data_IF_853926907600
#
_entry.id   IF_853926907600
#
_cell.length_a   1.000
_cell.length_b   1.000
_cell.length_c   1.000
_cell.angle_alpha   90.00
_cell.angle_beta   90.00
_cell.angle_gamma   90.00
#
_symmetry.space_group_name_H-M   'P 1'
#
loop_
_entity.id
_entity.type
_entity.pdbx_description
1 polymer ?
#
# COMPACT_ATOMS: atom_id res chain seq x y z
N UNK A 1 -6.99 14.54 -6.72
CA UNK A 1 -6.22 14.01 -5.49
C UNK A 1 -6.29 12.41 -5.60
N UNK A 2 -5.60 11.83 -4.81
CA UNK A 2 -5.17 10.28 -4.67
C UNK A 2 -4.74 10.32 -3.03
N UNK A 3 -5.55 9.17 -2.55
CA UNK A 3 -5.56 8.82 -1.31
C UNK A 3 -4.89 7.64 -1.39
N UNK A 4 -3.95 6.97 -0.15
CA UNK A 4 -3.38 5.79 -0.04
C UNK A 4 -3.74 4.98 1.35
N UNK A 5 -4.23 4.00 1.81
CA UNK A 5 -4.38 3.35 2.60
C UNK A 5 -3.93 2.35 2.75
N UNK A 6 -2.77 1.97 3.95
CA UNK A 6 -2.27 0.39 4.19
C UNK A 6 -3.48 -0.46 4.90
N UNK A 7 -3.58 -1.24 4.08
CA UNK A 7 -4.78 -2.27 4.29
C UNK A 7 -4.28 -3.31 5.14
N UNK A 8 -2.89 -3.81 5.05
CA UNK A 8 -2.28 -5.21 5.66
C UNK A 8 -0.91 -4.60 5.93
N UNK A 9 -0.35 -5.28 6.48
CA UNK A 9 1.06 -5.32 7.39
C UNK A 9 1.63 -7.33 7.44
N UNK A 10 2.66 -7.26 6.45
CA UNK A 10 2.89 -8.82 7.31
C UNK A 10 4.51 -9.10 6.49
N UNK A 11 5.16 -9.94 7.55
CA UNK A 11 6.07 -10.25 7.55
C UNK A 11 6.72 -10.93 5.98
N UNK A 12 7.58 -11.35 5.17
CA UNK A 12 7.89 -11.93 4.39
C UNK A 12 8.40 -13.24 4.82
N UNK A 13 7.82 -14.32 4.20
CA UNK A 13 8.21 -15.27 4.63
C UNK A 13 9.78 -16.30 4.42
N UNK A 14 10.35 -15.12 3.24
CA UNK A 14 11.88 -15.82 2.67
C UNK A 14 12.63 -15.02 2.91
N UNK A 15 12.30 -13.34 3.06
CA UNK A 15 13.46 -12.48 3.35
C UNK A 15 13.32 -11.70 4.50
N UNK A 16 13.91 -12.06 5.46
CA UNK A 16 13.61 -11.64 7.06
C UNK A 16 13.74 -10.10 7.50
N UNK A 17 14.71 -9.28 6.32
CA UNK A 17 14.93 -8.13 6.02
C UNK A 17 13.83 -7.26 5.64
N UNK A 18 12.60 -7.89 5.54
CA UNK A 18 10.94 -7.16 4.71
C UNK A 18 10.42 -7.87 4.87
N UNK A 19 9.41 -6.93 4.93
CA UNK A 19 7.98 -7.16 5.06
C UNK A 19 6.89 -6.81 3.17
N UNK A 20 5.66 -7.12 3.26
CA UNK A 20 4.61 -7.15 2.46
C UNK A 20 4.06 -6.06 2.73
N UNK A 21 3.44 -4.86 2.49
CA UNK A 21 2.64 -4.20 2.52
C UNK A 21 1.44 -4.36 1.92
N UNK A 22 0.27 -4.21 2.13
CA UNK A 22 -0.85 -3.88 1.15
C UNK A 22 -1.22 -2.42 1.16
N UNK A 23 -0.86 -1.58 0.05
CA UNK A 23 -2.29 -0.38 -0.23
C UNK A 23 -3.21 -0.76 -1.16
N UNK A 24 -4.10 0.34 -0.68
CA UNK A 24 -4.90 0.63 -1.73
C UNK A 24 -5.51 2.22 -2.08
N UNK A 25 -4.94 2.33 -3.07
CA UNK A 25 -5.22 3.33 -3.24
C UNK A 25 -6.36 4.12 -4.40
N UNK A 26 -7.05 5.20 -3.30
CA UNK A 26 -8.38 5.70 -4.58
C UNK A 26 -7.57 6.87 -4.96
N UNK A 27 -8.31 6.98 -6.38
CA UNK A 27 -8.02 8.38 -6.95
C UNK A 27 -9.56 9.31 -6.78
N UNK A 28 -9.20 10.86 -6.89
CA UNK A 28 -10.58 11.28 -7.23
C UNK A 28 -10.43 12.19 -8.07
N UNK A 29 -11.22 12.55 -8.89
CA UNK A 29 -11.44 13.72 -10.13
C UNK A 29 -11.78 15.16 -9.25
N UNK A 30 -12.06 16.56 -10.19
CA UNK A 30 -11.79 17.44 -9.06
C UNK A 30 -13.50 18.45 -8.86
N UNK A 31 -14.46 16.79 -8.54
CA UNK A 31 -15.69 17.07 -7.83
C UNK A 31 -15.84 15.82 -7.43
N UNK A 32 -14.55 15.61 -6.49
CA UNK A 32 -14.30 14.61 -5.20
C UNK A 32 -15.39 13.43 -5.80
N UNK A 33 -15.45 13.05 -6.90
CA UNK A 33 -15.44 11.38 -7.44
C UNK A 33 -14.53 10.61 -7.49
N UNK A 34 -15.07 9.52 -6.95
CA UNK A 34 -13.61 8.58 -7.70
C UNK A 34 -13.79 7.55 -8.62
N UNK A 35 -12.82 8.00 -9.15
CA UNK A 35 -13.05 7.50 -10.66
C UNK A 35 -12.15 6.34 -10.74
N UNK A 36 -10.83 6.17 -10.15
CA UNK A 36 -10.22 4.85 -9.99
C UNK A 36 -9.73 4.11 -8.85
N UNK A 37 -9.54 2.59 -8.42
CA UNK A 37 -9.22 2.10 -7.32
C UNK A 37 -8.67 0.95 -7.43
N UNK A 38 -7.26 1.05 -6.63
CA UNK A 38 -6.37 -0.23 -6.88
C UNK A 38 -5.88 -1.23 -5.68
N UNK A 39 -5.90 -2.45 -5.41
CA UNK A 39 -4.99 -2.50 -4.57
C UNK A 39 -3.77 -3.21 -4.88
N UNK A 40 -2.32 -3.26 -4.19
CA UNK A 40 -1.12 -3.89 -4.48
C UNK A 40 -0.33 -4.14 -3.77
N UNK A 41 0.08 -4.96 -3.92
CA UNK A 41 1.34 -4.92 -2.51
C UNK A 41 2.26 -4.35 -3.22
N UNK A 42 3.12 -4.59 -1.99
CA UNK A 42 4.76 -3.63 -2.17
C UNK A 42 5.58 -4.49 -1.06
N UNK A 43 6.76 -4.91 -1.24
CA UNK A 43 8.05 -5.54 -0.40
C UNK A 43 8.15 -3.66 0.20
N UNK A 44 8.45 -3.99 1.55
CA UNK A 44 9.04 -2.84 2.33
C UNK A 44 10.20 -3.41 3.17
N UNK A 45 11.24 -2.71 2.81
CA UNK A 45 12.87 -2.58 3.84
C UNK A 45 11.94 -2.56 5.23
N UNK A 46 12.19 -3.14 6.57
CA UNK A 46 11.99 -3.23 7.90
C UNK A 46 13.36 -1.96 8.65
N UNK A 47 12.52 -1.41 9.40
CA UNK A 47 13.27 -0.02 9.87
C UNK A 47 14.60 -1.53 10.19
N UNK A 48 15.84 -0.25 10.46
CA UNK A 48 17.00 -1.38 10.86
C UNK A 48 16.84 -1.27 12.24
N UNK A 49 18.00 -2.09 12.92
CA UNK A 49 17.93 -2.42 14.14
C UNK A 49 18.71 -1.11 14.81
#
# INVERSE_FOLDING_TARGET
RVETTVVSVRDSKSKPDRGIVEFEHRAYNQNDVLVAKCTRQAMMMKKAA
#
